data_IF_339631375365
#
_entry.id   IF_339631375365
#
_cell.length_a   1.000
_cell.length_b   1.000
_cell.length_c   1.000
_cell.angle_alpha   90.00
_cell.angle_beta   90.00
_cell.angle_gamma   90.00
#
_symmetry.space_group_name_H-M   'P 1'
#
loop_
_entity.id
_entity.type
_entity.pdbx_description
1 polymer ?
#
# COMPACT_ATOMS: atom_id res chain seq x y z
N UNK A 1 -9.17 31.62 2.29
CA UNK A 1 -8.52 31.39 1.29
C UNK A 1 -6.67 31.18 1.96
N UNK A 2 -6.35 30.01 2.14
CA UNK A 2 -5.27 29.66 2.96
C UNK A 2 -4.33 29.80 2.74
N UNK A 3 -3.45 31.08 2.77
CA UNK A 3 -2.16 31.29 2.02
C UNK A 3 -0.85 30.91 2.82
N UNK A 4 0.21 30.90 2.84
CA UNK A 4 1.66 30.80 3.63
C UNK A 4 1.27 32.11 4.95
N UNK A 5 0.89 33.02 4.78
CA UNK A 5 0.81 33.95 5.28
C UNK A 5 -0.28 34.09 6.40
N UNK A 6 -0.71 33.45 6.31
CA UNK A 6 -1.72 33.28 7.33
C UNK A 6 -1.52 31.60 8.09
N UNK A 7 -0.96 31.02 7.63
CA UNK A 7 -0.14 29.75 8.36
C UNK A 7 0.50 30.41 9.50
N UNK A 8 1.58 31.53 8.74
CA UNK A 8 2.79 31.95 9.79
C UNK A 8 2.15 33.09 11.08
N UNK A 9 1.06 33.59 10.43
CA UNK A 9 0.20 34.39 12.22
C UNK A 9 -0.26 33.53 12.72
N UNK A 10 -1.05 32.76 12.47
CA UNK A 10 -1.81 31.29 13.76
C UNK A 10 -0.37 30.52 13.95
N UNK A 11 0.30 30.26 13.90
CA UNK A 11 1.38 29.50 14.07
C UNK A 11 1.93 29.42 15.65
N UNK A 12 1.62 30.99 16.05
CA UNK A 12 2.17 30.92 17.52
C UNK A 12 0.84 30.83 18.45
N UNK A 13 -0.46 30.65 17.94
CA UNK A 13 -1.98 30.28 18.89
C UNK A 13 -2.35 29.02 18.98
N UNK A 14 -1.42 27.98 18.80
CA UNK A 14 -1.97 26.52 18.48
C UNK A 14 -2.31 25.89 17.68
N UNK A 15 -2.41 24.51 17.40
CA UNK A 15 -2.75 23.87 16.06
C UNK A 15 -4.06 23.91 15.58
N UNK A 16 -4.87 24.74 15.58
CA UNK A 16 -6.20 25.14 14.99
C UNK A 16 -6.12 25.42 13.17
N UNK A 17 -4.87 25.00 12.97
CA UNK A 17 -4.92 24.99 11.26
C UNK A 17 -6.06 23.87 10.27
N UNK A 18 -6.91 24.32 10.45
CA UNK A 18 -7.91 23.36 9.20
C UNK A 18 -7.86 23.46 8.15
N UNK A 19 -6.99 24.11 7.80
CA UNK A 19 -6.70 25.14 5.93
C UNK A 19 -5.95 24.32 4.97
N UNK A 20 -6.62 24.30 4.28
CA UNK A 20 -6.19 23.56 2.66
C UNK A 20 -4.41 23.78 2.61
N UNK A 21 -3.78 24.34 3.76
CA UNK A 21 -2.42 24.81 2.95
C UNK A 21 -1.22 23.73 2.11
N UNK A 22 -2.04 22.52 2.39
CA UNK A 22 -1.29 21.24 2.29
C UNK A 22 -2.23 20.38 0.67
N UNK A 23 -3.03 21.69 0.29
CA UNK A 23 -3.62 20.47 -0.82
C UNK A 23 -4.75 20.77 -0.36
N UNK A 24 -5.93 20.31 -1.44
CA UNK A 24 -6.86 19.71 -1.58
C UNK A 24 -6.50 18.46 -1.47
N UNK A 25 -7.08 17.69 -0.42
CA UNK A 25 -6.74 16.03 -0.18
C UNK A 25 -8.04 15.59 -1.42
N UNK A 26 -7.76 15.40 -2.06
CA UNK A 26 -8.81 14.82 -3.45
C UNK A 26 -7.95 13.55 -3.97
N UNK A 27 -6.52 13.30 -3.57
CA UNK A 27 -5.96 12.50 -4.00
C UNK A 27 -5.87 10.78 -3.54
N UNK A 28 -6.55 10.86 -2.02
CA UNK A 28 -7.08 9.47 -1.41
C UNK A 28 -7.64 8.86 -2.07
N UNK A 29 -8.65 8.12 -2.89
CA UNK A 29 -9.40 7.61 -3.57
C UNK A 29 -9.25 7.37 -4.84
N UNK A 30 -8.12 7.23 -5.58
CA UNK A 30 -8.57 7.06 -6.97
C UNK A 30 -7.92 4.98 -6.93
N UNK A 31 -8.84 4.46 -5.88
CA UNK A 31 -8.21 3.14 -5.99
C UNK A 31 -8.63 2.49 -7.49
N UNK A 32 -9.34 2.82 -8.28
CA UNK A 32 -9.88 2.23 -9.09
C UNK A 32 -9.25 1.81 -10.40
N UNK A 33 -8.11 2.66 -10.63
CA UNK A 33 -7.45 2.04 -11.99
C UNK A 33 -5.49 2.42 -11.82
N UNK A 34 -4.96 0.86 -10.46
CA UNK A 34 -3.65 1.13 -10.88
C UNK A 34 -3.31 0.48 -12.21
N UNK A 35 -2.46 1.18 -13.13
CA UNK A 35 -2.07 0.89 -14.19
C UNK A 35 -0.82 0.27 -13.68
N UNK A 36 -0.69 -1.14 -12.86
CA UNK A 36 -0.03 -2.02 -12.64
C UNK A 36 1.11 -2.14 -14.34
N UNK A 37 1.79 -2.29 -13.99
CA UNK A 37 2.75 -3.01 -15.42
C UNK A 37 2.06 -4.55 -15.39
N UNK A 38 1.30 -4.77 -16.14
CA UNK A 38 0.04 -5.91 -16.71
C UNK A 38 1.10 -6.94 -16.85
N UNK A 39 2.26 -6.87 -17.40
CA UNK A 39 3.53 -7.61 -17.37
C UNK A 39 4.11 -8.11 -16.16
N UNK A 40 4.01 -7.52 -15.12
CA UNK A 40 4.50 -7.82 -13.46
C UNK A 40 3.12 -8.58 -13.44
N UNK A 41 2.14 -8.37 -13.05
CA UNK A 41 1.07 -8.92 -12.67
C UNK A 41 1.14 -10.00 -13.49
N UNK A 42 0.73 -10.80 -14.38
CA UNK A 42 0.90 -11.40 -15.28
C UNK A 42 1.99 -12.97 -14.80
N UNK A 43 3.25 -12.40 -15.27
CA UNK A 43 4.40 -12.93 -13.88
C UNK A 43 4.16 -13.60 -12.67
N UNK A 44 3.73 -12.44 -11.86
CA UNK A 44 3.28 -12.80 -10.38
C UNK A 44 2.33 -14.04 -10.69
N UNK A 45 1.03 -13.83 -11.05
CA UNK A 45 0.23 -15.31 -11.33
C UNK A 45 0.97 -16.14 -11.57
N UNK A 46 1.43 -16.32 -12.88
CA UNK A 46 2.23 -17.26 -13.17
C UNK A 46 3.23 -18.19 -12.29
N UNK A 47 3.78 -17.11 -11.56
CA UNK A 47 4.86 -17.66 -10.72
C UNK A 47 4.44 -18.42 -9.62
N UNK A 48 2.96 -17.71 -9.12
CA UNK A 48 1.79 -18.48 -8.11
C UNK A 48 1.83 -19.76 -8.23
N UNK A 49 1.55 -20.08 -9.17
CA UNK A 49 0.73 -21.61 -9.96
C UNK A 49 1.71 -22.28 -10.10
N UNK A 50 2.86 -22.42 -10.36
CA UNK A 50 4.33 -22.99 -10.50
C UNK A 50 4.53 -23.56 -9.19
N UNK A 51 4.35 -24.94 -9.02
CA UNK A 51 4.98 -26.13 -8.02
C UNK A 51 6.69 -25.94 -7.35
N UNK A 52 7.24 -24.91 -8.10
CA UNK A 52 8.28 -24.85 -7.51
C UNK A 52 8.52 -22.99 -7.38
N UNK A 53 7.29 -22.75 -6.52
CA UNK A 53 7.10 -21.20 -5.80
C UNK A 53 8.31 -20.94 -5.22
N UNK A 54 8.91 -20.20 -5.46
CA UNK A 54 10.02 -18.75 -4.96
C UNK A 54 9.51 -17.30 -4.01
N UNK A 55 9.39 -17.29 -2.94
CA UNK A 55 8.83 -16.33 -2.36
C UNK A 55 9.94 -14.85 -2.80
N UNK A 56 11.52 -15.45 -2.87
CA UNK A 56 12.40 -14.54 -2.74
C UNK A 56 12.17 -13.93 -4.60
N UNK A 57 11.87 -14.92 -5.12
CA UNK A 57 11.90 -14.25 -6.38
C UNK A 57 10.19 -13.80 -6.79
N UNK A 58 9.38 -13.56 -6.18
CA UNK A 58 8.32 -13.07 -6.38
C UNK A 58 8.37 -11.62 -6.14
N UNK A 59 9.21 -11.53 -3.97
CA UNK A 59 9.01 -10.21 -3.57
C UNK A 59 10.20 -9.51 -4.60
N UNK A 60 11.18 -10.28 -5.52
CA UNK A 60 12.13 -9.13 -6.76
C UNK A 60 11.09 -8.71 -7.41
N UNK A 61 10.49 -9.45 -8.09
CA UNK A 61 9.04 -9.00 -9.18
C UNK A 61 8.25 -8.12 -8.54
N UNK A 62 7.42 -8.12 -7.81
CA UNK A 62 6.94 -7.24 -7.39
C UNK A 62 7.52 -5.96 -6.76
N UNK A 63 8.82 -5.71 -6.34
CA UNK A 63 9.73 -4.65 -6.08
C UNK A 63 10.23 -4.11 -7.09
N UNK A 64 10.27 -4.20 -8.44
CA UNK A 64 10.30 -3.66 -9.98
C UNK A 64 9.13 -2.79 -10.01
N UNK A 65 8.01 -3.09 -8.93
CA UNK A 65 6.76 -2.47 -9.68
C UNK A 65 6.41 -1.68 -7.91
N UNK A 66 6.87 -0.30 -8.03
CA UNK A 66 6.29 0.25 -6.63
C UNK A 66 5.42 0.33 -6.55
N UNK A 67 4.26 0.50 -7.18
CA UNK A 67 2.77 1.11 -7.56
C UNK A 67 2.06 -0.45 -7.18
N UNK A 68 2.33 -1.32 -7.44
CA UNK A 68 2.17 -3.13 -7.27
C UNK A 68 2.46 -3.45 -5.47
N UNK A 69 4.24 -3.04 -5.15
CA UNK A 69 4.56 -2.92 -3.76
C UNK A 69 3.78 -1.91 -2.80
N UNK A 70 3.23 -0.86 -3.15
CA UNK A 70 2.49 -0.18 -2.10
C UNK A 70 0.95 -0.68 -2.19
N UNK A 71 0.80 -1.16 -3.22
CA UNK A 71 -1.30 -1.53 -3.23
C UNK A 71 -0.98 -3.03 -2.12
N UNK A 72 -0.29 -3.55 -2.39
CA UNK A 72 -0.14 -5.08 -1.57
C UNK A 72 0.28 -4.65 0.05
N UNK A 73 1.02 -3.86 0.53
CA UNK A 73 1.40 -2.94 1.34
C UNK A 73 -0.07 -2.60 2.25
N UNK A 74 -0.79 -1.78 1.46
CA UNK A 74 -1.95 -1.24 1.57
C UNK A 74 -3.23 -2.40 2.18
N UNK A 75 -3.19 -2.96 0.86
CA UNK A 75 -4.60 -4.02 1.17
C UNK A 75 -3.78 -5.35 2.43
N UNK A 76 -2.59 -5.40 3.07
CA UNK A 76 -1.94 -6.32 4.09
C UNK A 76 -2.54 -5.68 4.90
N UNK A 77 -1.93 -4.32 5.49
CA UNK A 77 -2.13 -3.52 6.67
C UNK A 77 -3.98 -2.76 6.74
N UNK A 78 -4.68 -3.77 5.63
CA UNK A 78 -6.05 -3.16 5.21
C UNK A 78 -7.45 -4.04 7.07
N UNK A 79 -8.02 -3.46 7.66
CA UNK A 79 -8.95 -4.45 8.14
C UNK A 79 -9.37 -5.58 7.98
N UNK A 80 -9.62 -5.96 6.80
CA UNK A 80 -9.84 -7.23 6.16
C UNK A 80 -8.59 -8.19 6.79
N UNK A 81 -7.75 -7.73 6.31
CA UNK A 81 -6.32 -8.72 7.02
C UNK A 81 -5.87 -8.47 8.19
N UNK A 82 -6.00 -7.71 9.13
CA UNK A 82 -5.75 -7.13 10.25
C UNK A 82 -4.56 -7.94 11.22
N UNK A 83 -3.38 -7.18 10.04
CA UNK A 83 -2.02 -8.04 10.86
C UNK A 83 -1.78 -7.38 12.66
N UNK A 84 -1.27 -8.02 13.30
CA UNK A 84 -1.11 -7.78 14.99
C UNK A 84 0.11 -6.45 14.85
N UNK A 85 0.61 -6.80 13.58
CA UNK A 85 1.39 -4.88 14.00
C UNK A 85 1.55 -4.93 12.25
N UNK A 86 1.74 -3.42 11.86
CA UNK A 86 2.15 -2.98 11.00
C UNK A 86 3.44 -4.00 9.86
N UNK A 87 2.84 -4.01 8.88
CA UNK A 87 3.68 -4.97 7.90
C UNK A 87 4.17 -3.66 6.81
N UNK A 88 5.77 -3.43 6.99
CA UNK A 88 6.45 -2.81 6.23
C UNK A 88 6.95 -3.42 4.93
N UNK A 89 7.25 -4.66 5.33
CA UNK A 89 8.18 -5.61 3.80
C UNK A 89 7.35 -6.33 3.16
N UNK A 90 7.37 -6.92 1.84
CA UNK A 90 6.87 -6.89 0.72
C UNK A 90 6.91 -8.43 0.69
N UNK A 91 8.58 -9.26 1.51
CA UNK A 91 8.24 -10.47 1.87
C UNK A 91 7.56 -10.98 3.29
N UNK A 92 7.41 -10.06 3.90
CA UNK A 92 6.67 -10.45 4.96
C UNK A 92 5.37 -10.17 5.09
N UNK A 93 4.63 -9.50 3.73
CA UNK A 93 3.26 -9.44 3.32
C UNK A 93 3.11 -10.50 2.76
N UNK A 94 4.00 -11.24 1.57
CA UNK A 94 3.57 -12.34 0.92
C UNK A 94 3.39 -13.22 1.79
N UNK A 95 4.27 -13.95 3.01
CA UNK A 95 4.40 -14.65 3.77
C UNK A 95 3.14 -14.46 4.39
N UNK A 96 2.59 -13.36 5.00
CA UNK A 96 1.10 -13.07 5.82
C UNK A 96 0.17 -13.55 4.81
N UNK A 97 0.46 -12.72 3.43
CA UNK A 97 -1.42 -13.41 2.85
C UNK A 97 -1.43 -14.99 2.39
N UNK A 98 -0.52 -15.94 2.46
CA UNK A 98 -0.53 -17.28 2.34
C UNK A 98 -0.86 -18.02 3.68
N UNK A 99 -0.32 -17.38 4.54
CA UNK A 99 -0.96 -17.64 6.11
C UNK A 99 -2.20 -17.62 6.27
N UNK A 100 -2.55 -16.09 6.27
CA UNK A 100 -4.00 -15.94 6.39
C UNK A 100 -4.85 -16.84 5.42
N UNK A 101 -4.44 -16.91 4.17
CA UNK A 101 -5.33 -17.71 3.36
C UNK A 101 -5.39 -18.99 3.76
N UNK A 102 -4.80 -19.83 4.64
CA UNK A 102 -5.13 -21.28 5.23
C UNK A 102 -6.37 -21.11 6.32
N UNK A 103 -6.35 -19.90 7.10
CA UNK A 103 -6.86 -19.89 8.31
C UNK A 103 -8.18 -19.56 7.74
N UNK A 104 -8.59 -18.70 6.38
CA UNK A 104 -9.58 -18.63 5.71
C UNK A 104 -10.32 -19.97 5.28
N UNK A 105 -9.58 -20.95 5.21
CA UNK A 105 -10.06 -22.17 4.11
C UNK A 105 -10.34 -23.15 5.37
N UNK A 106 -10.90 -23.20 6.69
CA UNK A 106 -10.91 -24.09 7.32
C UNK A 106 -12.15 -23.38 8.27
#
# INVERSE_FOLDING_TARGET
MDSAEVFEKVKSQGELFCGKLFGDYEELFEITVLSYLKTTLSRALEMVEKEDFDVDQLEKLLKADPKLSVSLLKFINSPLMAPPSPIRDIKHAIVYLGVNNLNLSL
#
